data_IF_162244982952
#
_entry.id   IF_162244982952
#
_cell.length_a   1.000
_cell.length_b   1.000
_cell.length_c   1.000
_cell.angle_alpha   90.00
_cell.angle_beta   90.00
_cell.angle_gamma   90.00
#
_symmetry.space_group_name_H-M   'P 1'
#
loop_
_entity.id
_entity.type
_entity.pdbx_description
1 polymer ?
#
# COMPACT_ATOMS: atom_id res chain seq x y z
N UNK A 1 -9.23 -20.10 -1.51
CA UNK A 1 -7.82 -19.31 -1.85
C UNK A 1 -6.63 -19.63 -1.00
N UNK A 2 -5.26 -19.31 -1.62
CA UNK A 2 -4.23 -19.76 -1.32
C UNK A 2 -3.58 -18.57 -0.16
N UNK A 3 -3.74 -18.72 1.04
CA UNK A 3 -3.04 -17.84 1.72
C UNK A 3 -1.65 -18.15 2.34
N UNK A 4 -0.81 -17.25 2.95
CA UNK A 4 0.33 -17.72 3.39
C UNK A 4 0.27 -17.61 4.70
N UNK A 5 1.29 -17.20 6.20
CA UNK A 5 1.10 -17.42 6.99
C UNK A 5 0.44 -16.13 7.70
N UNK A 6 0.58 -15.19 6.93
CA UNK A 6 0.52 -14.03 7.42
C UNK A 6 -1.49 -13.58 6.76
N UNK A 7 -2.19 -14.64 6.07
CA UNK A 7 -3.09 -14.60 5.48
C UNK A 7 -3.08 -13.80 4.49
N UNK A 8 -1.67 -13.54 3.52
CA UNK A 8 -2.27 -12.50 2.29
C UNK A 8 -1.66 -13.58 1.22
N UNK A 9 -3.05 -13.54 0.43
CA UNK A 9 -3.24 -14.15 -0.66
C UNK A 9 -1.56 -14.34 -2.11
N UNK A 10 -1.66 -15.33 -2.14
CA UNK A 10 -0.30 -15.71 -2.79
C UNK A 10 -0.61 -16.08 -4.56
N UNK A 11 -1.58 -16.53 -4.66
CA UNK A 11 -2.10 -16.69 -6.50
C UNK A 11 -2.70 -15.79 -6.89
N UNK A 12 -2.85 -16.58 -8.54
CA UNK A 12 -3.52 -15.20 -8.97
C UNK A 12 -5.33 -15.32 -8.54
N UNK A 13 -5.66 -15.66 -7.80
CA UNK A 13 -7.29 -15.22 -6.86
C UNK A 13 -6.99 -14.17 -5.98
N UNK A 14 -5.86 -13.57 -6.05
CA UNK A 14 -5.22 -12.80 -5.27
C UNK A 14 -5.61 -11.12 -5.70
N UNK A 15 -4.91 -11.43 -6.74
CA UNK A 15 -5.57 -10.05 -7.99
C UNK A 15 -6.59 -9.90 -8.20
N UNK A 16 -7.52 -11.34 -8.47
CA UNK A 16 -9.29 -10.96 -8.43
C UNK A 16 -9.99 -10.38 -7.29
N UNK A 17 -9.44 -10.57 -5.91
CA UNK A 17 -10.13 -10.36 -4.67
C UNK A 17 -10.19 -8.24 -4.70
N UNK A 18 -8.27 -8.31 -4.75
CA UNK A 18 -8.13 -7.14 -4.60
C UNK A 18 -8.21 -5.78 -5.71
N UNK A 19 -9.12 -6.34 -6.66
CA UNK A 19 -9.41 -5.69 -8.23
C UNK A 19 -11.02 -5.33 -7.48
N UNK A 20 -11.67 -6.08 -7.39
CA UNK A 20 -12.84 -6.37 -6.60
C UNK A 20 -13.63 -5.96 -5.72
N UNK A 21 -12.74 -5.84 -4.67
CA UNK A 21 -12.91 -4.90 -3.61
C UNK A 21 -12.25 -3.49 -3.92
N UNK A 22 -11.49 -3.10 -4.88
CA UNK A 22 -11.38 -1.60 -5.59
C UNK A 22 -12.83 -1.31 -6.38
N UNK A 23 -13.56 -2.73 -6.63
CA UNK A 23 -14.74 -1.51 -7.63
C UNK A 23 -15.87 -1.83 -6.28
N UNK A 24 -15.79 -2.09 -5.10
CA UNK A 24 -16.37 -2.05 -4.12
C UNK A 24 -16.34 -0.52 -3.46
N UNK A 25 -14.96 -0.34 -2.83
CA UNK A 25 -14.69 1.34 -2.64
C UNK A 25 -15.05 2.04 -3.41
N UNK A 26 -14.87 2.19 -4.80
CA UNK A 26 -15.80 3.11 -5.60
C UNK A 26 -17.02 2.98 -5.87
N UNK A 27 -18.04 2.41 -5.45
CA UNK A 27 -19.31 2.62 -5.01
C UNK A 27 -20.10 3.65 -4.14
N UNK A 28 -20.41 4.51 -4.83
CA UNK A 28 -21.00 5.64 -4.30
C UNK A 28 -22.17 5.37 -2.89
N UNK A 29 -22.60 4.26 -3.08
CA UNK A 29 -23.40 3.61 -1.66
C UNK A 29 -22.45 2.94 -0.78
N UNK A 30 -21.28 2.58 -1.08
CA UNK A 30 -20.42 1.57 -0.18
C UNK A 30 -19.37 1.96 0.56
N UNK A 31 -18.74 3.02 -0.14
CA UNK A 31 -17.67 3.25 0.46
C UNK A 31 -17.79 5.31 0.17
N UNK A 32 -18.20 5.87 1.25
CA UNK A 32 -18.52 7.22 1.42
C UNK A 32 -17.14 7.99 1.40
N UNK A 33 -17.06 8.73 0.53
CA UNK A 33 -16.01 9.69 0.34
C UNK A 33 -15.66 10.95 1.04
N UNK A 34 -16.81 11.65 2.23
CA UNK A 34 -16.66 12.44 2.61
C UNK A 34 -15.72 12.72 3.68
N UNK A 35 -15.84 11.62 4.50
CA UNK A 35 -14.68 11.05 5.48
C UNK A 35 -13.05 11.65 5.33
N UNK A 36 -12.45 12.22 6.27
CA UNK A 36 -11.00 12.60 6.21
C UNK A 36 -10.17 11.18 6.26
N UNK A 37 -10.12 10.78 6.93
CA UNK A 37 -9.80 9.16 7.22
C UNK A 37 -10.42 7.57 7.29
N UNK A 38 -10.29 6.68 6.38
CA UNK A 38 -10.93 5.70 6.47
C UNK A 38 -11.10 4.69 7.98
N UNK A 39 -9.91 5.28 8.65
CA UNK A 39 -10.47 4.74 10.28
C UNK A 39 -11.51 5.50 11.00
N UNK A 40 -12.15 6.85 10.24
CA UNK A 40 -13.07 7.31 10.73
C UNK A 40 -15.14 6.43 9.80
N UNK A 41 -14.40 5.88 8.94
CA UNK A 41 -15.36 5.67 7.86
C UNK A 41 -16.42 4.79 8.95
N UNK A 42 -17.65 4.81 8.99
CA UNK A 42 -18.40 3.86 9.79
C UNK A 42 -18.12 2.14 9.60
N UNK A 43 -18.25 1.72 10.54
CA UNK A 43 -17.83 0.24 10.95
C UNK A 43 -18.68 -0.77 9.85
N UNK A 44 -20.32 -0.67 9.77
CA UNK A 44 -21.44 -1.11 8.90
C UNK A 44 -21.15 -1.15 7.41
N UNK A 45 -20.01 0.25 6.80
CA UNK A 45 -19.92 0.45 5.51
C UNK A 45 -19.04 -1.06 5.38
N UNK A 46 -17.71 -0.78 6.07
CA UNK A 46 -16.90 -1.92 6.35
C UNK A 46 -17.40 -3.59 6.58
N UNK A 47 -17.92 -3.72 6.91
CA UNK A 47 -18.71 -5.04 7.52
C UNK A 47 -19.90 -5.27 6.04
N UNK A 48 -20.08 -4.31 5.48
CA UNK A 48 -21.11 -4.92 4.32
C UNK A 48 -19.94 -5.29 2.97
N UNK A 49 -19.23 -4.64 2.71
CA UNK A 49 -18.36 -4.42 1.79
C UNK A 49 -17.81 -5.77 1.67
N UNK A 50 -17.07 -6.58 3.38
CA UNK A 50 -16.46 -8.09 3.47
C UNK A 50 -17.39 -8.48 3.16
N UNK A 51 -18.88 -8.39 3.90
CA UNK A 51 -19.57 -9.68 3.72
C UNK A 51 -19.93 -9.99 1.72
N UNK A 52 -20.03 -9.01 1.30
CA UNK A 52 -19.75 -8.55 -0.66
C UNK A 52 -18.86 -10.03 -0.93
N UNK A 53 -17.24 -9.58 -0.49
CA UNK A 53 -16.42 -10.20 -0.80
C UNK A 53 -15.84 -11.33 -0.29
N UNK A 54 -16.57 -11.77 1.04
CA UNK A 54 -16.97 -12.83 1.36
C UNK A 54 -17.24 -14.63 1.16
N UNK A 55 -18.66 -13.76 0.97
CA UNK A 55 -19.91 -14.73 -0.42
C UNK A 55 -19.31 -15.10 -1.34
N UNK A 56 -18.44 -14.04 -1.92
CA UNK A 56 -17.98 -14.43 -3.62
C UNK A 56 -16.75 -15.14 -3.50
N UNK A 57 -16.05 -14.98 -2.74
CA UNK A 57 -14.50 -15.60 -2.46
C UNK A 57 -14.39 -16.89 -1.35
N UNK A 58 -14.30 -18.64 -1.42
CA UNK A 58 -13.72 -19.19 -0.43
C UNK A 58 -12.72 -19.31 0.06
N UNK A 59 -12.27 -18.53 1.63
CA UNK A 59 -11.65 -18.44 2.29
C UNK A 59 -11.63 -19.38 3.35
N UNK A 60 -10.05 -20.16 3.75
CA UNK A 60 -10.32 -20.99 4.36
C UNK A 60 -10.71 -20.24 6.22
N UNK A 61 -11.62 -21.28 6.38
CA UNK A 61 -12.39 -20.95 8.22
C UNK A 61 -11.04 -20.07 9.47
N UNK A 62 -10.07 -20.94 8.88
CA UNK A 62 -8.86 -20.92 10.32
C UNK A 62 -7.88 -19.78 9.85
N UNK A 63 -8.28 -18.77 8.54
CA UNK A 63 -7.85 -17.52 8.03
C UNK A 63 -8.40 -16.66 7.62
N UNK A 64 -9.38 -16.52 8.70
CA UNK A 64 -10.69 -15.53 7.85
C UNK A 64 -10.21 -14.31 8.53
N UNK A 65 -10.15 -14.04 9.67
CA UNK A 65 -9.84 -12.65 10.75
C UNK A 65 -8.60 -12.37 10.29
N UNK A 66 -7.37 -13.06 9.75
CA UNK A 66 -6.32 -12.25 9.34
C UNK A 66 -6.23 -11.73 7.49
N UNK A 67 -7.33 -12.52 6.69
CA UNK A 67 -7.56 -12.24 5.59
C UNK A 67 -8.56 -11.39 5.14
N UNK A 68 -9.42 -10.92 6.56
CA UNK A 68 -10.05 -9.76 6.53
C UNK A 68 -9.93 -8.60 7.07
N UNK A 69 -8.67 -8.78 8.28
CA UNK A 69 -7.71 -7.38 8.78
C UNK A 69 -6.99 -7.17 7.08
N UNK A 70 -6.66 -8.10 6.09
CA UNK A 70 -5.67 -7.52 5.04
C UNK A 70 -6.49 -7.07 3.87
N UNK A 71 -8.06 -7.35 3.44
CA UNK A 71 -8.73 -6.47 3.01
C UNK A 71 -9.07 -5.17 3.53
N UNK A 72 -9.45 -5.21 4.45
CA UNK A 72 -10.03 -3.64 5.42
C UNK A 72 -8.30 -2.73 5.12
N UNK A 73 -7.54 -3.15 5.27
CA UNK A 73 -6.47 -2.40 4.80
C UNK A 73 -5.96 -2.28 3.70
N UNK A 74 -6.19 -3.28 2.31
CA UNK A 74 -6.20 -2.92 0.65
C UNK A 74 -7.06 -1.81 0.21
N UNK A 75 -8.93 -2.10 1.11
CA UNK A 75 -10.01 -1.25 0.63
C UNK A 75 -9.33 0.33 1.25
N UNK A 76 -8.99 0.95 2.43
CA UNK A 76 -8.62 1.66 2.88
C UNK A 76 -7.49 2.42 2.18
N UNK A 77 -6.37 2.07 1.56
CA UNK A 77 -5.37 2.58 0.36
C UNK A 77 -6.48 2.74 -0.93
N UNK A 78 -7.60 1.79 -1.16
CA UNK A 78 -7.81 2.50 -2.85
C UNK A 78 -8.63 3.17 -2.44
N UNK A 79 -9.59 3.49 -0.68
CA UNK A 79 -10.31 4.33 -1.26
C UNK A 79 -9.41 5.92 -1.02
N UNK A 80 -8.46 5.99 -0.23
CA UNK A 80 -7.60 6.85 -0.33
C UNK A 80 -6.99 7.20 -1.64
N UNK A 81 -6.45 6.59 -2.82
CA UNK A 81 -6.08 6.57 -4.36
C UNK A 81 -7.42 6.98 -4.62
N UNK A 82 -8.62 6.46 -4.60
CA UNK A 82 -9.67 7.38 -5.40
C UNK A 82 -10.26 8.54 -5.15
N UNK A 83 -9.67 8.63 -3.89
CA UNK A 83 -10.08 10.07 -3.21
C UNK A 83 -8.78 11.16 -3.95
N UNK A 84 -7.94 10.79 -4.23
CA UNK A 84 -6.50 11.22 -5.03
C UNK A 84 -6.67 11.48 -6.09
N UNK A 85 -7.28 10.15 -7.33
CA UNK A 85 -7.74 10.40 -8.52
C UNK A 85 -8.66 11.25 -9.15
N UNK A 86 -9.97 11.36 -7.82
CA UNK A 86 -10.86 12.19 -7.81
C UNK A 86 -10.29 13.67 -7.92
N UNK A 87 -9.65 14.17 -7.14
CA UNK A 87 -8.67 15.50 -7.36
C UNK A 87 -8.28 15.60 -8.54
N UNK A 88 -7.47 14.81 -9.16
CA UNK A 88 -6.51 15.32 -10.24
C UNK A 88 -7.18 15.45 -11.15
N UNK A 89 -8.55 14.48 -11.50
CA UNK A 89 -9.28 14.60 -12.50
C UNK A 89 -10.61 15.88 -12.31
N UNK A 90 -10.94 16.10 -11.20
CA UNK A 90 -11.80 17.51 -10.77
C UNK A 90 -11.26 18.72 -10.68
N UNK A 91 -9.74 18.83 -9.96
CA UNK A 91 -9.32 20.11 -9.20
C UNK A 91 -8.67 20.26 -10.66
N UNK A 92 -8.73 21.46 -10.81
CA UNK A 92 -7.65 22.33 -11.86
C UNK A 92 -7.29 23.77 -10.79
N UNK A 93 -5.98 24.20 -11.74
CA UNK A 93 -4.86 25.37 -10.79
C UNK A 93 -6.00 26.54 -10.82
N UNK A 94 -6.95 26.64 -11.40
CA UNK A 94 -7.58 28.03 -11.55
C UNK A 94 -8.96 27.84 -10.74
N UNK A 95 -9.15 27.01 -10.16
CA UNK A 95 -10.81 26.66 -9.25
C UNK A 95 -10.31 27.27 -8.11
N UNK A 96 -11.40 28.34 -7.58
CA UNK A 96 -11.49 28.89 -6.29
C UNK A 96 -12.49 28.29 -5.15
N UNK A 97 -13.01 27.63 -5.78
CA UNK A 97 -14.22 27.00 -4.98
C UNK A 97 -14.84 25.39 -5.17
N UNK A 98 -14.99 24.99 -4.01
CA UNK A 98 -15.56 23.38 -4.51
C UNK A 98 -16.64 23.60 -5.02
N UNK A 99 -17.80 24.36 -5.29
CA UNK A 99 -18.50 24.48 -6.39
C UNK A 99 -18.60 24.27 -7.50
N UNK A 100 -16.95 24.48 -8.15
CA UNK A 100 -16.85 24.28 -9.23
C UNK A 100 -16.32 23.12 -9.71
N UNK A 101 -16.10 22.13 -8.39
CA UNK A 101 -15.32 20.93 -8.78
C UNK A 101 -16.40 20.00 -8.71
N UNK A 102 -17.57 20.17 -7.78
CA UNK A 102 -18.59 19.62 -7.87
C UNK A 102 -19.50 19.89 -9.26
N UNK A 103 -19.71 20.60 -9.49
CA UNK A 103 -20.48 20.96 -11.15
C UNK A 103 -19.37 20.37 -12.05
N UNK A 104 -18.18 19.20 -12.25
CA UNK A 104 -17.41 18.46 -13.56
C UNK A 104 -18.07 17.44 -12.82
N UNK A 105 -18.49 17.04 -11.60
CA UNK A 105 -18.37 15.38 -11.88
C UNK A 105 -19.84 14.73 -12.16
N UNK A 106 -19.58 13.57 -12.50
CA UNK A 106 -21.03 12.73 -13.16
C UNK A 106 -21.60 12.55 -11.74
N UNK A 107 -22.96 12.78 -11.87
CA UNK A 107 -23.67 11.94 -10.46
C UNK A 107 -24.21 10.63 -10.61
N UNK A 108 -23.89 10.18 -11.66
CA UNK A 108 -23.57 8.43 -11.70
C UNK A 108 -22.71 7.97 -11.07
N UNK A 109 -21.60 8.34 -11.01
CA UNK A 109 -20.04 7.76 -10.97
C UNK A 109 -19.56 8.73 -9.38
N UNK A 110 -20.05 9.26 -8.89
CA UNK A 110 -19.85 10.26 -7.33
C UNK A 110 -21.14 10.80 -6.68
N UNK A 111 -21.08 10.19 -5.17
CA UNK A 111 -22.28 11.47 -4.60
C UNK A 111 -21.80 12.90 -4.80
N UNK A 112 -22.34 13.86 -5.43
CA UNK A 112 -22.14 14.81 -4.99
C UNK A 112 -22.48 15.80 -3.90
N UNK A 113 -23.31 15.34 -2.84
CA UNK A 113 -22.76 15.99 -1.33
C UNK A 113 -21.83 15.70 -0.45
N UNK A 114 -21.27 14.34 -1.12
CA UNK A 114 -20.24 13.60 -0.66
C UNK A 114 -18.87 14.72 -1.12
N UNK A 115 -18.85 14.45 -2.15
CA UNK A 115 -18.28 15.22 -2.97
C UNK A 115 -18.01 16.96 -2.72
N UNK A 116 -18.64 17.32 -2.49
CA UNK A 116 -18.75 19.22 -2.01
C UNK A 116 -17.93 18.77 -0.55
N UNK A 117 -18.28 17.76 0.13
CA UNK A 117 -17.45 18.46 1.57
C UNK A 117 -16.11 17.93 1.52
N UNK A 118 -16.13 16.21 0.52
CA UNK A 118 -14.44 16.39 0.25
C UNK A 118 -13.88 17.44 -0.79
N UNK A 119 -14.29 18.22 -1.30
CA UNK A 119 -13.80 19.13 -1.91
C UNK A 119 -13.57 20.64 -0.91
N UNK A 120 -14.30 21.04 0.25
CA UNK A 120 -14.13 22.04 0.85
C UNK A 120 -12.96 21.76 1.20
N UNK A 121 -12.66 20.40 1.77
CA UNK A 121 -11.51 20.10 2.13
C UNK A 121 -10.26 20.57 1.77
N UNK A 122 -10.25 20.14 0.28
CA UNK A 122 -9.13 20.66 -0.48
C UNK A 122 -9.03 21.86 -0.47
N UNK A 123 -9.55 22.78 -0.50
CA UNK A 123 -9.22 24.01 -0.36
C UNK A 123 -8.81 25.02 1.07
N UNK A 124 -8.93 23.95 2.13
CA UNK A 124 -8.07 24.39 3.64
C UNK A 124 -6.99 24.23 3.37
N UNK A 125 -6.31 25.51 4.13
CA UNK A 125 -4.95 25.75 4.18
C UNK A 125 -4.21 24.92 5.09
N UNK A 126 -5.03 24.27 5.82
CA UNK A 126 -3.75 23.28 6.57
C UNK A 126 -3.70 22.04 5.78
N UNK A 127 -4.82 21.59 5.04
CA UNK A 127 -4.45 20.62 4.03
C UNK A 127 -3.25 20.49 3.24
N UNK A 128 -3.81 21.78 2.53
CA UNK A 128 -2.66 22.42 1.15
C UNK A 128 -1.16 22.20 1.44
N UNK A 129 -0.81 22.64 3.14
CA UNK A 129 0.57 22.52 3.54
C UNK A 129 0.68 21.12 3.80
N UNK A 130 -0.39 20.35 4.15
CA UNK A 130 0.12 18.97 4.23
C UNK A 130 0.54 18.36 2.79
N UNK A 131 -0.47 18.56 2.27
CA UNK A 131 -0.61 18.01 0.51
C UNK A 131 0.78 18.39 -0.55
N UNK A 132 1.94 19.92 0.29
CA UNK A 132 2.78 20.15 -0.43
C UNK A 132 3.81 19.27 0.33
N UNK A 133 3.81 19.25 1.69
CA UNK A 133 5.08 18.70 2.05
C UNK A 133 5.01 17.32 1.72
N UNK A 134 3.82 16.40 1.65
CA UNK A 134 4.09 15.17 1.11
C UNK A 134 4.41 15.10 0.07
N UNK A 135 4.26 16.09 -0.97
CA UNK A 135 4.92 16.08 -2.14
C UNK A 135 6.31 16.26 -2.66
N UNK A 136 6.80 16.96 -1.65
CA UNK A 136 8.39 16.99 -1.16
C UNK A 136 8.96 15.74 -0.74
N UNK A 137 8.35 15.35 0.36
CA UNK A 137 8.61 13.93 0.76
C UNK A 137 8.94 13.06 -0.02
N UNK A 138 7.62 13.03 -0.91
CA UNK A 138 7.75 12.26 -2.37
C UNK A 138 8.85 12.51 -3.37
N UNK A 139 8.98 13.29 -3.61
CA UNK A 139 10.07 13.89 -4.32
C UNK A 139 11.47 13.66 -3.83
N UNK A 140 12.03 12.93 -2.93
CA UNK A 140 13.22 12.22 -2.07
C UNK A 140 13.26 11.10 -2.03
N UNK A 141 12.40 10.40 -2.85
CA UNK A 141 12.13 8.82 -2.70
C UNK A 141 12.50 8.20 -4.19
N UNK A 142 14.13 8.37 -4.43
CA UNK A 142 14.90 8.50 -5.97
C UNK A 142 14.96 7.02 -6.12
N UNK A 143 14.46 5.89 -5.84
CA UNK A 143 15.15 4.55 -5.70
C UNK A 143 13.63 4.00 -6.01
N UNK A 144 13.54 3.19 -6.95
CA UNK A 144 12.40 2.83 -7.82
C UNK A 144 12.56 1.65 -8.24
N UNK A 145 11.05 0.64 -7.66
CA UNK A 145 10.70 -0.44 -7.93
C UNK A 145 10.07 -0.86 -9.50
N UNK A 146 10.56 -2.11 -9.75
CA UNK A 146 10.31 -2.50 -10.83
C UNK A 146 9.51 -3.33 -11.13
N UNK A 147 8.85 -4.59 -10.57
CA UNK A 147 8.33 -6.11 -9.90
C UNK A 147 6.72 -5.69 -10.70
N UNK A 148 5.97 -4.25 -10.97
CA UNK A 148 4.54 -4.31 -11.48
C UNK A 148 4.33 -4.70 -10.36
N UNK A 149 3.20 -5.15 -10.30
CA UNK A 149 1.78 -5.36 -9.80
C UNK A 149 1.83 -6.62 -9.39
N UNK A 150 2.89 -7.35 -9.12
CA UNK A 150 3.45 -8.29 -8.60
C UNK A 150 3.58 -7.83 -6.79
N UNK A 151 3.50 -8.54 -5.61
CA UNK A 151 3.69 -8.50 -4.72
C UNK A 151 4.69 -8.95 -4.24
N UNK A 152 5.03 -8.19 -3.31
CA UNK A 152 6.73 -9.55 -2.59
C UNK A 152 6.36 -10.14 -2.00
N UNK A 153 4.87 -10.87 -1.18
CA UNK A 153 4.27 -12.06 -0.73
C UNK A 153 4.30 -13.16 -1.77
N UNK A 154 3.82 -12.67 -3.26
CA UNK A 154 3.91 -13.53 -4.07
C UNK A 154 5.84 -14.06 -4.81
N UNK A 155 5.65 -12.88 -4.85
CA UNK A 155 7.37 -13.42 -5.00
C UNK A 155 8.23 -14.23 -4.28
N UNK A 156 8.17 -13.49 -2.93
CA UNK A 156 8.84 -14.71 -1.98
C UNK A 156 8.14 -15.96 -1.83
N UNK A 157 6.81 -16.69 -1.99
CA UNK A 157 6.35 -18.03 -2.73
C UNK A 157 7.06 -18.86 -3.50
N UNK A 158 7.31 -17.75 -4.43
CA UNK A 158 7.66 -18.05 -5.94
C UNK A 158 9.37 -18.67 -5.82
N UNK A 159 9.69 -17.53 -4.85
CA UNK A 159 11.23 -18.09 -4.84
C UNK A 159 11.79 -19.04 -3.49
N UNK A 160 10.32 -19.29 -2.83
CA UNK A 160 10.64 -20.26 -1.78
C UNK A 160 10.45 -21.70 -2.48
N UNK A 161 9.38 -21.88 -3.50
CA UNK A 161 9.27 -23.17 -4.50
C UNK A 161 9.91 -23.50 -5.59
N UNK A 162 11.09 -22.40 -5.45
CA UNK A 162 12.47 -22.73 -6.60
C UNK A 162 13.42 -22.78 -5.76
N UNK A 163 13.75 -22.62 -4.72
CA UNK A 163 15.53 -22.30 -3.28
C UNK A 163 14.90 -23.34 -2.38
N UNK A 164 13.72 -23.60 -2.13
CA UNK A 164 13.57 -24.35 -0.51
C UNK A 164 13.57 -23.04 0.32
N UNK A 165 13.93 -21.87 0.24
CA UNK A 165 14.48 -21.21 1.21
C UNK A 165 13.76 -19.76 1.35
N UNK A 166 12.87 -19.28 1.77
CA UNK A 166 12.75 -17.49 1.75
C UNK A 166 13.94 -16.83 1.44
N UNK A 167 13.55 -15.77 0.37
CA UNK A 167 14.52 -14.53 0.07
C UNK A 167 14.82 -13.85 1.23
N UNK A 168 16.51 -13.38 1.37
CA UNK A 168 16.34 -12.62 2.08
C UNK A 168 16.26 -10.86 1.99
N UNK A 169 15.52 -9.82 2.60
CA UNK A 169 15.53 -8.50 2.07
C UNK A 169 16.43 -8.19 1.48
N UNK A 170 17.76 -8.19 1.36
CA UNK A 170 18.47 -7.59 0.07
C UNK A 170 18.32 -8.54 -1.17
N UNK A 171 18.14 -9.66 -0.95
CA UNK A 171 17.82 -10.21 -2.44
C UNK A 171 16.10 -9.84 -2.81
N UNK A 172 14.95 -10.20 -1.59
CA UNK A 172 13.98 -9.51 -2.43
C UNK A 172 13.92 -8.09 -2.87
N UNK A 173 15.13 -7.06 -2.62
CA UNK A 173 15.28 -5.54 -2.85
C UNK A 173 16.07 -5.70 -4.41
N UNK A 174 17.09 -6.19 -4.50
CA UNK A 174 17.55 -6.60 -6.22
C UNK A 174 16.98 -6.97 -7.03
N UNK A 175 16.08 -8.09 -6.13
CA UNK A 175 15.35 -8.45 -7.84
C UNK A 175 14.05 -7.60 -7.92
N UNK A 176 13.48 -7.20 -6.63
CA UNK A 176 12.65 -6.32 -6.86
C UNK A 176 12.87 -4.50 -7.89
N UNK A 177 13.77 -4.58 -8.02
CA UNK A 177 14.63 -3.27 -8.03
C UNK A 177 15.26 -3.51 -9.84
N UNK A 178 15.00 -3.83 -9.69
CA UNK A 178 15.92 -5.25 -11.62
C UNK A 178 14.90 -5.53 -12.37
N UNK A 179 14.88 -5.14 -13.51
CA UNK A 179 13.86 -5.49 -14.56
C UNK A 179 14.41 -6.84 -15.38
N UNK A 180 13.56 -7.61 -15.99
CA UNK A 180 14.01 -8.71 -16.72
C UNK A 180 14.92 -8.48 -17.58
N UNK A 181 15.33 -7.85 -18.01
CA UNK A 181 16.06 -7.55 -19.12
C UNK A 181 17.56 -6.92 -18.73
N UNK A 182 17.42 -7.01 -16.86
CA UNK A 182 18.86 -6.42 -16.22
C UNK A 182 18.83 -4.93 -16.40
N UNK A 183 18.22 -4.08 -16.66
CA UNK A 183 18.29 -2.82 -16.72
C UNK A 183 17.32 -2.39 -15.40
N UNK A 184 18.32 -1.39 -15.34
CA UNK A 184 17.22 0.01 -13.99
C UNK A 184 16.22 1.51 -14.65
N UNK A 185 15.72 1.58 -13.48
CA UNK A 185 14.54 2.67 -14.30
C UNK A 185 15.51 4.04 -14.12
N UNK A 186 16.56 4.30 -12.84
CA UNK A 186 17.21 5.25 -12.70
C UNK A 186 18.64 4.54 -12.27
N UNK A 187 19.66 5.96 -12.42
CA UNK A 187 21.17 5.81 -11.97
C UNK A 187 20.98 5.90 -10.51
N UNK A 188 20.25 6.24 -9.65
CA UNK A 188 20.19 5.97 -8.27
C UNK A 188 19.79 4.46 -7.87
N UNK A 189 18.82 3.83 -8.68
CA UNK A 189 18.21 2.86 -8.20
C UNK A 189 19.25 1.75 -8.69
N UNK A 190 20.04 1.90 -9.74
CA UNK A 190 21.42 1.36 -10.08
C UNK A 190 22.16 1.03 -9.54
N UNK A 191 22.66 2.45 -8.52
CA UNK A 191 24.27 2.74 -7.29
C UNK A 191 23.73 1.64 -6.28
N UNK A 192 22.56 1.83 -6.22
CA UNK A 192 21.87 1.04 -4.54
C UNK A 192 22.29 -0.36 -4.80
N UNK A 193 21.51 -1.14 -6.27
CA UNK A 193 21.37 -1.96 -6.49
C UNK A 193 23.00 -3.11 -6.44
N UNK A 194 23.74 -2.40 -7.19
CA UNK A 194 25.20 -2.97 -7.41
C UNK A 194 25.66 -3.16 -5.96
N UNK A 195 25.51 -1.73 -5.45
CA UNK A 195 25.79 -2.04 -3.75
C UNK A 195 25.14 -3.36 -3.22
N UNK A 196 24.45 -3.71 -2.88
CA UNK A 196 23.45 -5.13 -2.29
C UNK A 196 24.25 -6.20 -3.25
N UNK A 197 24.03 -5.78 -4.47
CA UNK A 197 24.52 -7.16 -4.98
C UNK A 197 26.23 -7.37 -4.46
N UNK A 198 27.14 -6.53 -4.79
CA UNK A 198 28.14 -6.49 -3.74
C UNK A 198 28.56 -7.09 -2.22
N UNK A 199 27.59 -6.66 -1.80
CA UNK A 199 27.65 -7.07 -0.44
C UNK A 199 27.18 -8.30 0.04
N UNK A 200 26.01 -9.14 -0.85
CA UNK A 200 25.58 -10.16 -0.89
C UNK A 200 26.91 -10.98 -1.80
N UNK A 201 27.99 -10.70 -2.52
CA UNK A 201 28.75 -11.62 -2.74
C UNK A 201 29.63 -11.69 -1.61
N UNK A 202 30.44 -10.42 -0.99
CA UNK A 202 30.68 -10.47 -0.28
C UNK A 202 30.36 -11.69 1.33
N UNK A 203 29.52 -11.69 1.57
CA UNK A 203 28.42 -11.89 2.56
C UNK A 203 27.20 -12.97 2.44
N UNK A 204 27.47 -14.34 1.99
CA UNK A 204 27.18 -15.32 1.25
C UNK A 204 25.80 -16.12 2.66
N UNK A 205 26.35 -15.70 4.09
CA UNK A 205 25.43 -16.02 5.30
C UNK A 205 23.90 -15.28 5.00
N UNK A 206 24.57 -13.72 4.94
CA UNK A 206 23.10 -13.10 4.99
C UNK A 206 22.03 -13.40 3.83
N UNK A 207 22.51 -14.54 2.72
CA UNK A 207 21.47 -15.09 1.96
C UNK A 207 20.56 -15.50 2.28
N UNK A 208 20.43 -16.13 3.82
CA UNK A 208 19.24 -16.91 4.23
C UNK A 208 18.53 -16.32 5.02
N UNK A 209 17.01 -16.10 4.11
CA UNK A 209 15.79 -15.71 4.75
C UNK A 209 15.46 -16.33 5.98
N UNK A 210 14.80 -16.05 6.08
CA UNK A 210 13.72 -16.54 7.63
C UNK A 210 13.46 -17.95 7.96
N UNK A 211 13.57 -18.51 8.88
CA UNK A 211 12.72 -20.18 9.04
C UNK A 211 11.03 -20.08 8.93
N UNK A 212 10.31 -21.23 8.69
CA UNK A 212 8.98 -20.97 9.25
C UNK A 212 8.04 -20.10 8.51
N UNK A 213 8.40 -19.63 7.15
CA UNK A 213 7.28 -19.14 6.23
C UNK A 213 7.11 -17.57 6.70
N UNK A 214 8.02 -16.93 7.61
CA UNK A 214 8.01 -15.48 7.41
C UNK A 214 8.96 -15.27 7.69
N UNK A 215 9.66 -14.02 6.90
CA UNK A 215 10.63 -12.84 6.47
C UNK A 215 11.01 -12.37 7.84
N UNK A 216 12.18 -12.92 8.21
CA UNK A 216 12.96 -12.15 9.56
C UNK A 216 13.99 -10.95 8.64
N UNK A 217 13.08 -9.61 9.05
CA UNK A 217 14.38 -8.50 9.22
C UNK A 217 15.30 -8.12 10.04
N UNK A 218 16.55 -8.58 10.01
CA UNK A 218 17.84 -8.13 11.13
C UNK A 218 17.90 -6.77 10.87
N UNK A 219 17.71 -6.00 12.36
CA UNK A 219 18.64 -4.75 12.38
C UNK A 219 19.75 -3.72 11.34
N UNK A 220 20.83 -4.93 11.00
CA UNK A 220 21.81 -4.98 10.51
C UNK A 220 22.43 -5.90 9.37
N UNK A 221 21.01 -6.01 8.98
CA UNK A 221 21.43 -6.56 7.70
C UNK A 221 21.90 -5.90 6.36
N UNK A 222 22.24 -6.39 5.04
CA UNK A 222 23.19 -5.64 4.12
C UNK A 222 21.37 -4.41 3.74
N UNK A 223 20.37 -4.71 3.79
CA UNK A 223 19.72 -3.40 3.23
C UNK A 223 19.91 -2.41 3.95
N UNK A 224 19.67 -2.74 5.68
CA UNK A 224 20.07 -1.70 6.30
C UNK A 224 21.08 -1.05 6.64
N UNK A 225 22.08 -1.49 5.89
CA UNK A 225 23.62 -0.63 5.98
C UNK A 225 23.36 0.24 4.82
N UNK A 226 22.72 -0.30 4.14
CA UNK A 226 22.40 0.99 2.60
C UNK A 226 21.75 1.57 2.59
N UNK A 227 20.36 1.19 2.88
CA UNK A 227 19.00 2.33 2.75
C UNK A 227 18.88 2.50 4.26
N UNK A 228 19.70 2.27 4.90
CA UNK A 228 19.83 2.92 6.61
C UNK A 228 18.90 1.92 7.44
N UNK A 229 19.16 2.13 8.71
CA UNK A 229 17.57 1.56 9.47
C UNK A 229 16.27 2.27 9.53
N UNK A 230 15.21 1.35 9.27
CA UNK A 230 14.13 1.45 8.90
C UNK A 230 13.33 2.14 10.25
N UNK A 231 13.40 3.62 10.23
CA UNK A 231 12.39 4.21 11.85
C UNK A 231 11.53 3.47 12.21
N UNK A 232 10.86 2.57 11.69
CA UNK A 232 9.23 2.17 12.28
C UNK A 232 9.50 0.70 13.11
N UNK A 233 11.13 0.10 13.18
CA UNK A 233 11.23 -0.75 14.34
C UNK A 233 11.59 -0.67 15.59
N UNK A 234 10.48 -1.21 16.55
CA UNK A 234 10.81 -0.45 18.43
C UNK A 234 9.40 0.10 18.64
N UNK A 235 8.53 0.36 17.89
CA UNK A 235 7.44 1.40 17.69
C UNK A 235 5.88 0.07 17.84
N UNK A 236 5.81 -0.45 19.12
CA UNK A 236 4.10 -1.06 18.96
C UNK A 236 3.11 -0.87 17.47
N UNK A 237 2.81 -1.51 16.86
CA UNK A 237 1.29 -0.86 16.39
C UNK A 237 0.41 -0.19 16.74
N UNK A 238 -0.18 -0.33 18.16
CA UNK A 238 -0.06 0.59 19.17
C UNK A 238 0.09 2.28 19.13
N UNK A 239 1.69 2.41 19.22
CA UNK A 239 2.12 3.42 19.82
C UNK A 239 2.59 4.06 17.91
N UNK A 240 2.48 3.40 17.28
CA UNK A 240 2.22 3.96 15.66
C UNK A 240 1.28 4.66 15.64
N UNK A 241 -0.18 4.42 16.27
CA UNK A 241 -1.44 4.54 16.55
C UNK A 241 -1.28 5.65 16.97
N UNK A 242 -0.85 5.90 18.50
CA UNK A 242 -0.83 7.00 18.85
C UNK A 242 0.03 8.28 18.67
N UNK A 243 1.03 8.19 18.01
CA UNK A 243 1.91 9.25 16.98
C UNK A 243 1.25 9.59 15.84
N UNK A 244 0.38 8.95 15.47
CA UNK A 244 -0.56 9.46 14.68
C UNK A 244 -2.05 9.89 14.66
N UNK A 245 -2.20 10.06 16.14
CA UNK A 245 -2.87 10.68 16.58
C UNK A 245 -2.70 12.30 16.93
N UNK A 246 -3.89 12.94 16.61
CA UNK A 246 -3.88 14.83 16.35
C UNK A 246 -3.76 14.79 17.70
N UNK A 247 -2.89 15.28 18.31
CA UNK A 247 -3.29 15.85 19.55
C UNK A 247 -4.47 16.33 19.96
N UNK A 248 -4.98 16.15 20.75
CA UNK A 248 -5.82 16.23 20.80
C UNK A 248 -5.58 17.97 22.31
N UNK A 249 -6.13 18.96 22.02
CA UNK A 249 -6.56 20.16 22.11
C UNK A 249 -7.47 21.20 21.32
#
# INVERSE_FOLDING_TARGET
MDLNAMCHPMNLKSSKVRRFAGTLVRDRQLAPINFSDWRLVPQHFKDTMWDIIKSKFMVPHDKLEGFHSFIERDMGKKWKDYKHELKKTLLKANDTSAATVVARADPNKVNLSQLADLATIWFDEKWKAKSEKNNECRGKQKVVHSTGSKSYTRYASEWEKKTGALPSRAQLFVNTHKRKNGTHLNNETEKVVTEMEELLTHDPTSRLGGTGGTMTWAPDDIYSKIEGKNPLEGISLNELQKLLAPNQS
#
